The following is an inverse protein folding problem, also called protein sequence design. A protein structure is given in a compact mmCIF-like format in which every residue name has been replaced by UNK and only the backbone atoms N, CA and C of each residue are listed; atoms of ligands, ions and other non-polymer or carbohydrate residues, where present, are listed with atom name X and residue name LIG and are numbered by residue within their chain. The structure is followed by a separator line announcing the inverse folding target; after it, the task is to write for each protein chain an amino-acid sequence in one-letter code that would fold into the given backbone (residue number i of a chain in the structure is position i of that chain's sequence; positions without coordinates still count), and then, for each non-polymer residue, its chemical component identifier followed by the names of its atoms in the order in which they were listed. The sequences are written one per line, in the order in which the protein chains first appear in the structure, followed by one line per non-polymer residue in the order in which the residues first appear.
data_IF_269148425088
#
_entry.id   IF_269148425088
#
_cell.length_a   1.000
_cell.length_b   1.000
_cell.length_c   1.000
_cell.angle_alpha   90.00
_cell.angle_beta   90.00
_cell.angle_gamma   90.00
#
_symmetry.space_group_name_H-M   'P 1'
#
loop_
_entity.id
_entity.type
_entity.pdbx_description
1 polymer ?
#
# COMPACT_ATOMS: atom_id res chain seq x y z
N UNK A 1 -40.19 7.78 -16.77
CA UNK A 1 -38.63 7.01 -16.14
C UNK A 1 -38.52 7.65 -14.65
N UNK A 2 -38.46 8.58 -14.32
CA UNK A 2 -38.08 8.94 -12.83
C UNK A 2 -38.97 8.46 -11.95
N UNK A 3 -40.44 8.42 -11.69
CA UNK A 3 -41.69 7.94 -11.10
C UNK A 3 -41.63 6.48 -11.18
N UNK A 4 -41.23 5.73 -11.90
CA UNK A 4 -40.63 4.35 -11.79
C UNK A 4 -39.66 4.12 -10.96
N UNK A 5 -38.53 5.05 -11.16
CA UNK A 5 -37.04 4.72 -10.01
C UNK A 5 -37.74 4.96 -8.81
N UNK A 6 -38.01 6.27 -8.70
CA UNK A 6 -38.84 6.78 -7.23
C UNK A 6 -39.20 5.64 -6.67
N UNK A 7 -40.76 4.82 -7.48
CA UNK A 7 -41.50 3.63 -6.60
C UNK A 7 -40.48 2.69 -6.48
N UNK A 8 -39.45 2.40 -6.63
CA UNK A 8 -38.30 1.20 -7.14
C UNK A 8 -37.86 1.21 -5.79
N UNK A 9 -37.38 2.62 -5.63
CA UNK A 9 -36.17 3.63 -4.02
C UNK A 9 -37.09 3.01 -2.58
N UNK A 10 -38.51 3.58 -3.13
CA UNK A 10 -39.08 3.71 -1.47
C UNK A 10 -39.84 2.10 -1.60
N UNK A 11 -39.90 1.00 -2.63
CA UNK A 11 -40.44 -0.32 -2.15
C UNK A 11 -38.65 -0.59 -1.47
N UNK A 12 -37.40 -0.86 -2.08
CA UNK A 12 -36.46 -1.03 -1.77
C UNK A 12 -36.30 -0.93 -0.11
N UNK A 13 -35.99 0.53 0.23
CA UNK A 13 -35.94 1.08 1.23
C UNK A 13 -37.29 0.64 2.72
N UNK A 14 -38.69 0.23 2.08
CA UNK A 14 -39.42 -0.57 2.79
C UNK A 14 -39.08 -1.99 2.94
N UNK A 15 -38.32 -2.71 1.94
CA UNK A 15 -38.19 -3.76 2.01
C UNK A 15 -36.56 -4.19 2.96
N UNK A 16 -35.97 -2.89 3.30
CA UNK A 16 -34.53 -2.84 3.97
C UNK A 16 -35.36 -2.72 5.26
N UNK A 17 -36.50 -1.99 5.25
CA UNK A 17 -36.70 -1.78 6.97
C UNK A 17 -37.51 -2.44 7.51
N UNK A 18 -37.85 -3.86 7.07
CA UNK A 18 -38.43 -5.26 6.89
C UNK A 18 -37.34 -6.29 7.47
N UNK A 19 -35.64 -6.02 7.23
CA UNK A 19 -35.11 -7.08 7.20
C UNK A 19 -34.92 -7.51 8.48
N UNK A 20 -34.36 -9.18 8.61
CA UNK A 20 -33.88 -9.48 9.95
C UNK A 20 -32.40 -9.39 9.76
N UNK A 21 -31.95 -8.57 10.93
CA UNK A 21 -30.81 -8.41 10.91
C UNK A 21 -29.68 -9.40 10.89
N UNK A 22 -30.34 -10.38 12.20
CA UNK A 22 -29.39 -11.24 12.54
C UNK A 22 -29.28 -12.90 11.34
N UNK A 23 -30.58 -12.80 10.69
CA UNK A 23 -30.36 -13.43 9.32
C UNK A 23 -29.43 -12.71 8.36
N UNK A 24 -29.46 -11.33 8.24
CA UNK A 24 -28.80 -11.00 7.44
C UNK A 24 -27.82 -10.86 7.25
N UNK A 25 -26.95 -10.86 9.28
CA UNK A 25 -25.49 -11.69 9.33
C UNK A 25 -24.89 -12.70 8.91
N UNK A 26 -25.83 -14.05 9.36
CA UNK A 26 -25.83 -15.34 8.88
C UNK A 26 -25.75 -15.25 7.26
N UNK A 27 -26.33 -14.55 6.13
CA UNK A 27 -26.13 -14.39 5.21
C UNK A 27 -24.55 -13.98 4.55
N UNK A 28 -24.33 -12.24 5.03
CA UNK A 28 -22.82 -11.90 5.06
C UNK A 28 -21.84 -13.33 5.59
N UNK A 29 -21.44 -14.10 6.67
CA UNK A 29 -20.70 -14.92 7.07
C UNK A 29 -20.61 -16.07 6.15
N UNK A 30 -22.00 -16.94 5.99
CA UNK A 30 -21.92 -17.88 5.46
C UNK A 30 -21.97 -18.53 3.98
N UNK A 31 -22.83 -17.16 3.45
CA UNK A 31 -22.59 -16.79 2.32
C UNK A 31 -21.70 -16.25 1.44
N UNK A 32 -21.01 -15.10 1.96
CA UNK A 32 -20.28 -14.18 1.13
C UNK A 32 -19.09 -14.46 1.83
N UNK A 33 -18.60 -14.43 3.07
CA UNK A 33 -17.35 -14.32 3.58
C UNK A 33 -16.48 -15.86 3.33
N UNK A 34 -17.54 -16.67 3.87
CA UNK A 34 -16.95 -18.31 3.30
C UNK A 34 -16.58 -18.75 1.69
N UNK A 35 -17.85 -17.50 1.15
CA UNK A 35 -17.37 -17.82 -0.77
C UNK A 35 -16.32 -17.05 -1.40
N UNK A 36 -15.62 -16.04 -0.24
CA UNK A 36 -14.99 -15.32 -0.93
C UNK A 36 -13.55 -15.80 -0.15
N UNK A 37 -13.47 -16.28 0.79
CA UNK A 37 -12.21 -16.91 1.46
C UNK A 37 -11.67 -18.44 1.27
N UNK A 38 -13.08 -19.58 0.37
CA UNK A 38 -12.62 -20.65 0.06
C UNK A 38 -12.78 -20.61 -0.89
N UNK A 39 -12.64 -19.63 -2.06
CA UNK A 39 -12.75 -20.27 -3.59
C UNK A 39 -10.74 -20.09 -3.33
N UNK A 40 -10.42 -21.43 -3.56
CA UNK A 40 -8.94 -21.89 -3.85
C UNK A 40 -8.69 -21.70 -4.73
N UNK A 41 -9.10 -20.85 -6.29
CA UNK A 41 -8.58 -20.61 -7.53
C UNK A 41 -8.94 -18.89 -8.06
N UNK A 42 -9.49 -17.95 -7.60
CA UNK A 42 -10.15 -16.43 -7.90
C UNK A 42 -8.81 -15.51 -7.28
N UNK A 43 -9.42 -15.65 -5.96
CA UNK A 43 -8.55 -14.78 -5.41
C UNK A 43 -7.06 -14.36 -5.84
N UNK A 44 -6.39 -15.29 -6.14
CA UNK A 44 -5.10 -15.13 -6.39
C UNK A 44 -4.75 -14.62 -7.83
N UNK A 45 -5.26 -15.04 -8.82
CA UNK A 45 -6.07 -14.26 -10.10
C UNK A 45 -6.53 -12.60 -9.98
N UNK A 46 -7.15 -12.21 -9.12
CA UNK A 46 -7.54 -10.84 -8.67
C UNK A 46 -6.59 -10.01 -8.24
N UNK A 47 -5.63 -11.11 -7.53
CA UNK A 47 -4.49 -10.60 -6.75
C UNK A 47 -3.91 -9.96 -8.27
N UNK A 48 -3.10 -11.24 -8.67
CA UNK A 48 -2.25 -10.90 -9.88
C UNK A 48 -2.74 -9.94 -10.45
N UNK A 49 -3.73 -9.73 -11.25
CA UNK A 49 -4.46 -8.74 -12.18
C UNK A 49 -4.50 -7.47 -11.34
N UNK A 50 -4.60 -7.48 -10.55
CA UNK A 50 -4.68 -6.19 -9.73
C UNK A 50 -3.10 -5.43 -9.78
N UNK A 51 -2.34 -6.73 -9.23
CA UNK A 51 -0.98 -6.16 -9.32
C UNK A 51 -0.40 -5.97 -10.93
N UNK A 52 -0.79 -6.35 -11.39
CA UNK A 52 0.01 -5.88 -12.99
C UNK A 52 -0.80 -4.51 -13.52
N UNK A 53 -1.94 -4.41 -13.48
CA UNK A 53 -3.28 -3.18 -13.67
C UNK A 53 -2.37 -1.89 -12.93
N UNK A 54 -2.32 -2.06 -11.58
CA UNK A 54 -1.87 -0.85 -10.45
C UNK A 54 -0.13 -0.83 -11.33
N UNK A 55 0.44 -1.86 -10.92
CA UNK A 55 2.04 -1.77 -11.58
C UNK A 55 1.98 -0.68 -12.57
N UNK A 56 1.26 -1.17 -13.89
CA UNK A 56 0.71 -0.43 -14.82
C UNK A 56 0.66 1.42 -15.01
N UNK A 57 0.33 1.36 -13.63
CA UNK A 57 -0.26 2.80 -13.03
C UNK A 57 0.17 3.35 -12.23
N UNK A 58 1.73 2.60 -11.71
CA UNK A 58 2.52 3.47 -10.55
C UNK A 58 3.54 3.55 -11.64
N UNK A 59 3.67 2.73 -12.37
CA UNK A 59 4.98 3.26 -13.45
C UNK A 59 4.82 4.72 -14.21
N UNK A 60 3.62 4.84 -14.65
CA UNK A 60 2.90 6.53 -15.18
C UNK A 60 3.17 6.92 -13.90
N UNK A 61 2.80 6.95 -13.25
CA UNK A 61 2.36 8.48 -12.35
C UNK A 61 3.60 8.41 -11.46
N UNK A 62 4.75 8.15 -10.74
CA UNK A 62 5.70 8.32 -10.36
C UNK A 62 6.96 7.45 -10.81
N UNK A 63 7.98 7.86 -11.17
CA UNK A 63 9.26 7.33 -11.43
C UNK A 63 10.34 6.06 -9.75
N UNK A 64 8.81 5.44 -10.04
CA UNK A 64 9.61 4.25 -8.89
C UNK A 64 10.87 3.46 -9.55
N UNK A 65 11.80 4.29 -9.00
CA UNK A 65 13.13 3.31 -9.80
C UNK A 65 12.68 1.57 -9.16
N UNK A 66 12.24 0.75 -10.09
CA UNK A 66 12.23 -0.60 -9.84
C UNK A 66 13.77 -1.36 -9.90
N UNK A 67 14.49 -1.56 -9.04
CA UNK A 67 15.87 -2.20 -9.06
C UNK A 67 15.53 -3.36 -9.60
N UNK A 68 15.52 -3.57 -10.84
CA UNK A 68 15.61 -4.90 -11.65
C UNK A 68 15.96 -6.44 -10.53
N UNK A 69 17.32 -6.08 -9.63
CA UNK A 69 17.55 -7.20 -9.19
C UNK A 69 16.75 -7.18 -7.56
N UNK A 70 15.77 -6.55 -7.15
CA UNK A 70 14.87 -7.56 -6.35
C UNK A 70 13.27 -6.88 -6.55
N UNK A 71 12.66 -7.77 -7.44
CA UNK A 71 11.16 -8.61 -8.15
C UNK A 71 10.30 -8.70 -7.32
N UNK A 72 11.33 -9.81 -5.84
CA UNK A 72 10.38 -10.15 -5.36
C UNK A 72 10.23 -9.40 -3.98
N UNK A 73 11.06 -8.46 -3.73
CA UNK A 73 10.25 -7.01 -2.41
C UNK A 73 9.74 -6.72 -2.96
N UNK A 74 9.77 -6.48 -4.38
CA UNK A 74 8.60 -5.13 -4.80
C UNK A 74 7.48 -5.92 -4.76
N UNK A 75 7.23 -6.97 -4.76
CA UNK A 75 6.16 -7.90 -5.27
C UNK A 75 5.70 -8.08 -3.74
N UNK A 76 6.51 -8.44 -2.64
CA UNK A 76 6.09 -8.86 -1.51
C UNK A 76 5.33 -7.30 -0.91
N UNK A 77 6.10 -6.41 -1.13
CA UNK A 77 5.56 -5.13 -0.65
C UNK A 77 4.26 -4.51 -1.54
N UNK A 78 4.06 -5.05 -2.25
CA UNK A 78 3.10 -4.79 -3.62
C UNK A 78 1.61 -5.74 -2.47
N UNK A 79 1.91 -6.78 -2.38
CA UNK A 79 0.65 -7.90 -1.76
C UNK A 79 0.82 -7.41 -0.62
N UNK A 80 1.59 -6.83 0.11
CA UNK A 80 1.83 -6.42 1.42
C UNK A 80 0.08 -5.22 1.43
N UNK A 81 0.75 -3.91 0.97
CA UNK A 81 -0.09 -3.35 0.63
C UNK A 81 -1.16 -3.42 -0.08
N UNK A 82 -1.38 -4.41 -1.07
CA UNK A 82 -2.79 -4.75 -1.40
C UNK A 82 -3.54 -5.52 -0.37
N UNK A 83 -3.14 -6.35 0.28
CA UNK A 83 -3.75 -7.36 1.64
C UNK A 83 -4.00 -5.97 2.25
N UNK A 84 -3.29 -5.08 3.04
CA UNK A 84 -3.67 -3.68 3.72
C UNK A 84 -4.99 -2.72 3.24
N UNK A 85 -5.03 -2.92 2.03
CA UNK A 85 -6.13 -1.83 1.07
C UNK A 85 -7.08 -3.06 1.17
N UNK A 86 -7.03 -4.34 1.43
CA UNK A 86 -8.52 -4.83 1.15
C UNK A 86 -8.73 -4.81 2.04
N UNK A 87 -8.26 -5.68 3.42
CA UNK A 87 -8.31 -5.56 4.82
C UNK A 87 -9.17 -3.96 4.92
N UNK A 88 -8.86 -2.71 4.36
CA UNK A 88 -9.53 -1.19 4.75
C UNK A 88 -10.52 -1.69 4.22
N UNK A 89 -10.65 -1.59 3.05
CA UNK A 89 -11.84 -1.06 2.01
C UNK A 89 -13.01 -2.55 2.02
N UNK A 90 -13.20 -3.58 2.58
CA UNK A 90 -13.54 -4.79 2.03
C UNK A 90 -14.31 -5.60 3.62
N UNK A 91 -13.09 -5.78 4.54
CA UNK A 91 -12.78 -6.67 5.57
C UNK A 91 -12.99 -5.62 6.97
N UNK A 92 -12.94 -4.32 7.14
CA UNK A 92 -13.41 -3.74 8.18
C UNK A 92 -14.96 -3.51 8.18
N UNK A 93 -15.49 -2.31 6.83
CA UNK A 93 -16.50 -2.57 6.51
C UNK A 93 -17.69 -3.63 6.87
N UNK A 94 -17.28 -4.45 6.55
CA UNK A 94 -18.17 -5.72 6.92
C UNK A 94 -18.34 -6.00 8.53
N UNK A 95 -17.20 -6.04 9.37
CA UNK A 95 -16.77 -6.54 10.11
C UNK A 95 -17.96 -5.20 11.52
N UNK A 96 -17.47 -3.92 10.91
CA UNK A 96 -18.65 -3.06 11.16
C UNK A 96 -19.85 -3.38 10.94
N UNK A 97 -20.41 -3.66 9.95
CA UNK A 97 -21.92 -3.59 9.88
C UNK A 97 -22.06 -4.91 10.41
N UNK A 98 -21.50 -6.08 10.29
CA UNK A 98 -22.07 -7.24 11.16
C UNK A 98 -22.30 -6.73 12.77
N UNK A 99 -21.51 -6.18 13.36
CA UNK A 99 -21.52 -5.80 14.52
C UNK A 99 -22.56 -4.52 14.92
N UNK A 100 -22.74 -3.81 14.11
CA UNK A 100 -23.83 -2.56 14.49
C UNK A 100 -25.15 -3.40 14.21
N UNK A 101 -25.19 -4.41 12.92
CA UNK A 101 -26.34 -5.00 12.65
C UNK A 101 -26.94 -6.27 14.03
N UNK A 102 -25.99 -6.56 14.60
CA UNK A 102 -25.62 -7.53 16.02
C UNK A 102 -26.28 -6.16 17.37
N UNK A 103 -25.91 -5.64 17.59
CA UNK A 103 -26.35 -4.19 18.42
C UNK A 103 -27.67 -3.88 18.42
N UNK A 104 -28.32 -3.57 17.02
CA UNK A 104 -29.37 -3.13 16.73
C UNK A 104 -30.87 -4.22 16.43
N UNK A 105 -30.47 -5.05 16.40
CA UNK A 105 -30.76 -6.57 16.97
C UNK A 105 -32.02 -6.52 17.73
N UNK A 106 -30.90 -5.91 19.05
CA UNK A 106 -31.65 -6.32 20.61
C UNK A 106 -32.48 -5.25 20.62
N UNK A 107 -33.40 -4.04 19.77
CA UNK A 107 -33.88 -3.05 19.85
C UNK A 107 -35.13 -3.77 19.08
N UNK A 108 -36.65 -3.97 19.90
CA UNK A 108 -37.97 -4.91 19.70
C UNK A 108 -38.11 -3.76 18.82
N UNK A 109 -39.04 -4.77 18.13
CA UNK A 109 -39.82 -3.84 17.12
C UNK A 109 -39.53 -3.42 15.70
N UNK A 110 -40.16 -3.46 14.32
CA UNK A 110 -39.69 -3.23 13.05
C UNK A 110 -40.63 -1.63 12.73
N UNK A 111 -39.86 -0.90 13.27
CA UNK A 111 -40.14 0.73 13.09
C UNK A 111 -39.12 1.45 12.23
N UNK A 112 -39.80 2.46 12.21
CA UNK A 112 -38.70 3.80 11.53
C UNK A 112 -37.85 4.28 12.00
N UNK A 113 -38.19 4.29 13.16
CA UNK A 113 -37.29 4.80 14.45
C UNK A 113 -35.66 3.95 14.52
N UNK A 114 -36.37 2.15 14.56
CA UNK A 114 -35.00 1.33 14.71
C UNK A 114 -34.35 1.37 13.45
N UNK A 115 -34.65 1.59 12.14
CA UNK A 115 -33.95 1.67 11.05
C UNK A 115 -33.13 2.84 11.39
N UNK A 116 -33.73 3.98 11.60
CA UNK A 116 -33.46 5.28 11.47
C UNK A 116 -32.14 5.46 12.67
N UNK A 117 -32.11 4.74 13.54
CA UNK A 117 -30.92 4.53 14.98
C UNK A 117 -29.95 3.85 14.27
N UNK A 118 -30.23 2.32 13.34
CA UNK A 118 -29.54 1.66 12.69
C UNK A 118 -28.35 2.17 11.65
N UNK A 119 -29.02 3.02 10.61
CA UNK A 119 -28.36 3.97 10.10
C UNK A 119 -27.47 4.83 10.09
N UNK A 120 -27.92 6.03 11.38
CA UNK A 120 -27.19 6.30 12.02
C UNK A 120 -26.04 6.19 12.58
N UNK A 121 -26.40 5.27 13.58
CA UNK A 121 -25.25 3.74 14.32
C UNK A 121 -24.11 3.76 13.08
N UNK A 122 -24.59 3.45 12.24
CA UNK A 122 -23.59 2.50 11.22
C UNK A 122 -23.23 3.82 10.54
N UNK A 123 -23.38 4.75 9.79
CA UNK A 123 -22.74 5.89 9.52
C UNK A 123 -21.58 6.41 10.52
N UNK A 124 -21.95 6.67 11.80
CA UNK A 124 -21.27 6.67 12.60
C UNK A 124 -19.85 5.97 13.06
N UNK A 125 -20.47 4.82 13.09
CA UNK A 125 -19.26 3.44 13.09
C UNK A 125 -18.46 3.56 12.16
N UNK A 126 -19.43 4.12 10.67
CA UNK A 126 -17.96 4.08 9.64
C UNK A 126 -17.07 5.49 9.92
N UNK A 127 -17.25 6.31 9.92
CA UNK A 127 -16.63 7.87 10.15
C UNK A 127 -15.47 7.45 11.39
N UNK A 128 -15.74 6.99 12.61
CA UNK A 128 -15.00 6.56 13.85
C UNK A 128 -14.20 5.79 12.98
N UNK A 129 -14.46 4.56 12.42
CA UNK A 129 -13.94 3.30 11.85
C UNK A 129 -12.72 3.36 10.81
N UNK A 130 -13.23 4.69 10.10
CA UNK A 130 -12.64 5.50 8.90
C UNK A 130 -10.76 6.15 9.95
N UNK A 131 -11.53 7.27 10.76
CA UNK A 131 -10.75 8.05 11.55
C UNK A 131 -9.67 6.95 12.54
N UNK A 132 -10.10 5.48 12.71
CA UNK A 132 -9.29 5.09 13.67
C UNK A 132 -7.83 4.55 13.31
N UNK A 133 -8.44 4.15 11.36
CA UNK A 133 -7.57 3.25 10.66
C UNK A 133 -7.01 3.85 9.14
N UNK A 134 -7.33 5.08 9.58
CA UNK A 134 -6.68 6.15 8.79
C UNK A 134 -5.41 6.76 9.44
N UNK A 135 -4.19 7.01 9.11
CA UNK A 135 -3.00 8.01 9.86
C UNK A 135 -3.93 9.40 9.61
N UNK A 136 -3.22 9.70 10.11
CA UNK A 136 -3.14 11.77 10.61
C UNK A 136 -3.16 12.52 9.57
N UNK A 137 -2.27 12.14 8.62
CA UNK A 137 -1.85 12.62 7.15
C UNK A 137 -3.01 12.34 5.93
N UNK A 138 -3.63 11.49 6.37
CA UNK A 138 -4.83 11.51 5.27
C UNK A 138 -5.74 12.75 4.89
N UNK A 139 -6.23 13.05 3.78
CA UNK A 139 -6.58 14.65 3.09
C UNK A 139 -8.23 14.22 4.26
N UNK A 140 -8.99 14.94 4.36
CA UNK A 140 -10.50 15.35 5.24
C UNK A 140 -11.59 14.73 4.33
N UNK A 141 -11.27 14.87 2.44
CA UNK A 141 -11.68 14.71 1.30
C UNK A 141 -11.93 13.37 0.97
N UNK A 142 -10.68 12.83 0.90
CA UNK A 142 -10.33 11.00 1.11
C UNK A 142 -11.22 10.43 2.33
N UNK A 143 -11.06 10.89 3.61
CA UNK A 143 -11.79 9.96 4.29
C UNK A 143 -13.13 10.22 4.31
N UNK A 144 -13.63 11.42 3.65
CA UNK A 144 -15.08 11.18 3.19
C UNK A 144 -15.64 10.02 2.01
N UNK A 145 -14.59 9.73 0.97
CA UNK A 145 -14.53 9.13 -0.18
C UNK A 145 -14.81 8.27 0.34
N UNK A 146 -14.26 7.18 1.41
CA UNK A 146 -14.08 6.19 1.89
C UNK A 146 -15.26 5.90 2.82
N UNK A 147 -16.03 6.48 3.48
CA UNK A 147 -16.80 6.15 4.26
C UNK A 147 -18.28 6.52 2.50
N UNK A 148 -18.00 6.68 2.04
CA UNK A 148 -19.00 6.53 0.82
C UNK A 148 -18.94 5.38 0.07
N UNK A 149 -17.46 5.05 -0.04
CA UNK A 149 -17.59 3.61 -0.77
C UNK A 149 -18.07 2.31 0.29
N UNK A 150 -17.99 2.39 1.75
CA UNK A 150 -18.51 1.73 2.62
C UNK A 150 -19.54 1.89 2.27
N UNK A 151 -20.67 2.76 2.26
CA UNK A 151 -21.67 2.95 1.82
C UNK A 151 -22.75 2.46 0.96
N UNK A 152 -21.86 2.39 -0.10
CA UNK A 152 -21.97 1.74 -1.42
C UNK A 152 -21.92 0.32 -0.58
N UNK A 153 -20.74 0.01 -0.67
CA UNK A 153 -20.40 -2.03 -0.13
C UNK A 153 -21.59 -2.12 0.51
N UNK A 154 -22.27 -1.58 1.89
CA UNK A 154 -23.59 -1.98 2.56
C UNK A 154 -24.89 -2.37 1.25
N UNK A 155 -25.26 -1.41 0.80
CA UNK A 155 -26.22 -1.09 -0.17
C UNK A 155 -26.03 -2.36 -1.14
N UNK A 156 -25.16 -2.56 -1.89
CA UNK A 156 -24.62 -3.91 -2.15
C UNK A 156 -25.11 -5.28 -1.91
N UNK A 157 -24.59 -5.53 -0.58
CA UNK A 157 -24.64 -6.27 0.35
C UNK A 157 -26.22 -6.89 0.72
N UNK A 158 -27.07 -5.24 0.95
CA UNK A 158 -28.94 -5.70 1.41
C UNK A 158 -29.18 -6.04 0.06
N UNK A 159 -28.75 -5.49 -1.24
CA UNK A 159 -29.80 -5.81 -2.47
C UNK A 159 -29.06 -7.59 -3.19
N UNK A 160 -28.20 -8.10 -2.40
CA UNK A 160 -27.15 -9.44 -2.73
C UNK A 160 -28.08 -10.63 -2.07
N UNK A 161 -28.92 -9.93 -0.52
CA UNK A 161 -29.43 -10.55 0.41
C UNK A 161 -31.08 -10.99 -0.18
N UNK A 162 -31.60 -9.39 -0.07
CA UNK A 162 -32.94 -9.27 -0.89
C UNK A 162 -33.17 -10.40 -1.93
N UNK A 163 -31.91 -10.38 -2.95
CA UNK A 163 -32.35 -10.92 -4.65
C UNK A 163 -32.04 -12.75 -3.88
N UNK A 164 -31.09 -12.81 -3.00
CA UNK A 164 -30.82 -14.45 -2.07
C UNK A 164 -32.48 -14.97 -1.35
N UNK A 165 -33.12 -14.05 -0.47
CA UNK A 165 -34.59 -14.08 0.14
C UNK A 165 -35.33 -14.71 -1.14
N UNK A 166 -35.19 -13.94 -2.15
CA UNK A 166 -36.30 -14.12 -3.07
C UNK A 166 -36.05 -14.82 -4.25
N UNK A 167 -35.11 -15.31 -4.54
CA UNK A 167 -34.77 -16.26 -5.60
C UNK A 167 -33.98 -17.82 -5.37
N UNK A 168 -33.16 -17.50 -3.61
CA UNK A 168 -32.54 -18.63 -3.48
C UNK A 168 -31.39 -18.51 -4.34
N UNK A 169 -31.34 -17.63 -5.20
CA UNK A 169 -29.32 -17.33 -5.18
C UNK A 169 -28.90 -15.81 -5.01
N UNK A 170 -27.61 -15.61 -4.60
CA UNK A 170 -27.31 -14.02 -4.23
C UNK A 170 -26.50 -13.98 -5.41
N UNK A 171 -26.58 -14.53 -6.83
CA UNK A 171 -25.74 -13.92 -7.70
C UNK A 171 -26.75 -13.57 -8.92
N UNK A 172 -27.94 -13.68 -8.70
CA UNK A 172 -29.15 -13.58 -9.73
C UNK A 172 -29.49 -11.87 -9.30
N UNK A 173 -28.72 -11.22 -9.72
CA UNK A 173 -28.02 -10.08 -9.82
C UNK A 173 -28.94 -9.58 -11.09
N UNK A 174 -30.24 -7.92 -10.86
CA UNK A 174 -30.23 -7.58 -12.44
C UNK A 174 -29.14 -6.60 -12.89
N UNK A 175 -29.48 -6.63 -14.04
CA UNK A 175 -28.28 -5.91 -14.75
C UNK A 175 -28.12 -3.97 -14.22
N UNK A 176 -28.90 -3.66 -13.45
CA UNK A 176 -28.82 -2.41 -12.58
C UNK A 176 -28.35 -2.81 -11.44
N UNK A 177 -28.19 -3.81 -10.62
CA UNK A 177 -27.19 -3.84 -9.43
C UNK A 177 -25.74 -3.93 -10.01
N UNK A 178 -25.65 -4.98 -11.11
CA UNK A 178 -24.26 -5.13 -12.08
C UNK A 178 -23.63 -3.81 -12.16
N UNK A 179 -24.48 -3.06 -13.03
CA UNK A 179 -23.68 -1.67 -13.28
C UNK A 179 -23.60 -0.91 -11.85
N UNK A 180 -24.15 -0.87 -11.07
CA UNK A 180 -23.70 -0.44 -9.61
C UNK A 180 -22.72 -0.93 -8.94
N UNK A 181 -22.78 -2.31 -9.02
CA UNK A 181 -21.26 -3.17 -8.50
C UNK A 181 -20.05 -2.30 -9.62
N UNK A 182 -20.01 -2.78 -10.70
CA UNK A 182 -18.76 -1.89 -11.71
C UNK A 182 -18.76 -0.58 -10.61
N UNK A 183 -19.25 0.25 -10.81
CA UNK A 183 -19.12 1.85 -10.52
C UNK A 183 -18.72 2.11 -9.11
N UNK A 184 -18.98 1.17 -7.68
CA UNK A 184 -18.32 1.14 -7.02
C UNK A 184 -17.53 0.49 -6.76
N UNK A 185 -16.62 -0.65 -8.14
CA UNK A 185 -15.50 -0.99 -7.93
C UNK A 185 -14.63 0.47 -8.71
N UNK A 186 -15.05 0.70 -9.67
CA UNK A 186 -14.17 1.82 -10.32
C UNK A 186 -13.82 3.03 -9.33
N UNK A 187 -15.06 3.40 -8.54
CA UNK A 187 -15.18 4.25 -7.39
C UNK A 187 -14.10 4.06 -6.56
N UNK A 188 -13.94 2.36 -5.95
CA UNK A 188 -12.79 2.22 -5.07
C UNK A 188 -11.60 2.54 -5.53
N UNK A 189 -11.56 1.92 -6.95
CA UNK A 189 -9.89 2.05 -7.48
C UNK A 189 -9.22 3.16 -7.45
N UNK A 190 -9.64 4.33 -7.28
CA UNK A 190 -8.93 5.60 -6.85
C UNK A 190 -7.96 5.93 -5.06
N UNK A 191 -9.06 5.46 -4.51
CA UNK A 191 -8.52 5.22 -2.88
C UNK A 191 -7.52 4.33 -2.67
N UNK A 192 -8.18 3.38 -3.15
CA UNK A 192 -7.17 2.05 -3.34
C UNK A 192 -5.68 2.63 -3.87
N UNK A 193 -5.60 3.22 -4.96
CA UNK A 193 -3.96 3.80 -5.49
C UNK A 193 -3.91 4.92 -4.36
N UNK A 194 -4.14 5.47 -4.04
CA UNK A 194 -4.19 6.49 -2.78
C UNK A 194 -3.73 6.15 -1.76
N UNK A 195 -4.32 5.27 -0.93
CA UNK A 195 -3.96 4.38 0.25
C UNK A 195 -2.47 3.73 -0.31
N UNK A 196 -2.36 2.91 -1.73
CA UNK A 196 -1.50 2.48 -1.74
C UNK A 196 0.14 3.94 -1.72
N UNK A 197 -0.12 4.41 -2.29
CA UNK A 197 0.46 5.61 -2.45
C UNK A 197 1.04 6.39 -1.37
N UNK A 198 -0.20 6.53 -0.26
CA UNK A 198 0.77 6.95 0.97
C UNK A 198 1.41 5.97 2.16
N UNK A 199 0.66 4.62 1.55
CA UNK A 199 1.63 3.46 2.61
C UNK A 199 2.60 3.26 2.08
N UNK A 200 2.74 3.71 0.41
CA UNK A 200 4.53 3.35 0.04
C UNK A 200 5.37 4.74 0.64
N UNK A 201 4.49 5.75 0.73
CA UNK A 201 5.31 6.68 1.46
C UNK A 201 5.42 6.48 3.23
N UNK A 202 4.58 6.29 3.40
CA UNK A 202 4.80 5.73 4.60
C UNK A 202 5.37 4.42 5.22
N UNK A 203 5.65 3.57 4.62
CA UNK A 203 6.65 2.65 4.68
C UNK A 203 8.43 2.85 4.25
N UNK A 204 8.57 4.37 3.86
CA UNK A 204 9.74 4.76 3.20
C UNK A 204 10.57 3.76 2.38
N UNK A 205 9.82 3.31 1.26
CA UNK A 205 10.58 2.26 0.11
C UNK A 205 11.81 2.90 -0.14
N UNK A 206 12.33 4.19 -0.41
CA UNK A 206 13.19 4.63 -0.79
C UNK A 206 13.21 5.85 0.29
N UNK A 207 14.30 5.61 0.65
CA UNK A 207 14.74 6.28 2.01
C UNK A 207 16.57 6.72 1.35
N UNK A 208 16.57 8.62 1.61
CA UNK A 208 17.83 8.99 0.62
C UNK A 208 18.29 9.30 1.98
N UNK A 209 19.69 9.06 2.12
CA UNK A 209 20.58 9.92 3.32
C UNK A 209 20.28 8.99 4.67
N UNK A 210 19.59 7.78 4.85
CA UNK A 210 19.29 7.12 5.75
C UNK A 210 20.83 6.54 6.95
N UNK A 211 20.09 6.77 8.15
CA UNK A 211 21.07 6.11 9.37
C UNK A 211 20.90 4.40 9.08
N UNK A 212 21.63 3.79 8.72
CA UNK A 212 21.72 1.96 8.24
C UNK A 212 22.82 1.86 9.33
N UNK A 213 22.54 0.71 10.12
CA UNK A 213 23.10 -0.42 10.31
C UNK A 213 23.54 -1.80 10.13
N UNK A 214 24.50 -2.00 9.79
CA UNK A 214 25.56 -3.06 9.20
C UNK A 214 26.32 -3.80 10.54
N UNK A 215 25.55 -5.10 10.01
CA UNK A 215 26.90 -5.94 11.05
C UNK A 215 28.15 -6.42 10.79
N UNK A 216 28.97 -6.33 11.16
CA UNK A 216 30.79 -6.71 10.59
C UNK A 216 30.97 -7.45 9.89
N UNK A 217 30.34 -8.44 9.07
CA UNK A 217 30.35 -9.15 8.06
C UNK A 217 29.56 -8.57 6.77
N UNK A 218 28.84 -7.63 7.21
CA UNK A 218 27.97 -6.59 5.62
C UNK A 218 28.89 -5.85 5.94
N UNK A 219 29.35 -5.13 6.56
CA UNK A 219 30.50 -3.76 7.17
C UNK A 219 31.58 -4.24 6.01
N UNK A 220 32.39 -5.39 6.01
CA UNK A 220 33.43 -5.34 5.24
C UNK A 220 33.01 -5.58 3.73
N UNK A 221 32.21 -5.66 3.55
CA UNK A 221 31.53 -5.94 1.60
C UNK A 221 31.65 -4.63 1.64
N UNK A 222 31.48 -3.30 1.85
CA UNK A 222 31.46 -2.26 1.79
C UNK A 222 33.13 -1.70 0.65
N UNK A 223 34.23 -2.22 1.86
CA UNK A 223 35.47 -1.85 1.77
C UNK A 223 36.02 -2.93 0.29
N UNK A 224 35.26 -4.46 0.27
CA UNK A 224 36.10 -5.47 -0.75
C UNK A 224 36.22 -4.72 -2.14
N UNK A 225 37.27 -4.32 -2.23
CA UNK A 225 37.45 -3.34 -3.48
C UNK A 225 38.02 -3.79 -4.55
N UNK A 226 37.59 -3.87 -5.53
CA UNK A 226 38.31 -4.31 -7.46
C UNK A 226 39.64 -3.39 -6.90
N UNK A 227 40.95 -3.79 -7.46
CA UNK A 227 42.35 -2.86 -7.28
C UNK A 227 42.24 -2.17 -8.31
N UNK A 228 41.34 -1.94 -9.29
CA UNK A 228 41.29 -1.38 -10.09
C UNK A 228 41.02 0.41 -10.16
N UNK A 229 39.83 0.23 -9.08
CA UNK A 229 39.36 1.90 -8.71
C UNK A 229 39.67 2.75 -7.62
N UNK A 230 40.75 3.26 -7.83
CA UNK A 230 41.59 3.84 -6.61
C UNK A 230 40.83 5.01 -6.24
N UNK A 231 39.78 5.26 -5.15
CA UNK A 231 39.23 6.99 -4.71
C UNK A 231 40.47 6.88 -3.81
N UNK A 232 40.79 8.30 -3.99
CA UNK A 232 41.72 9.03 -3.54
C UNK A 232 41.17 8.99 -1.83
N UNK A 233 41.91 8.45 -0.38
CA UNK A 233 41.60 8.64 0.95
C UNK A 233 40.77 9.80 1.23
N UNK A 234 41.11 10.90 0.70
CA UNK A 234 40.43 12.22 1.26
C UNK A 234 38.87 12.30 0.23
N UNK A 235 38.90 12.08 -0.14
CA UNK A 235 37.56 11.65 -1.21
C UNK A 235 36.71 9.87 -0.62
N UNK A 236 37.00 9.60 -0.13
CA UNK A 236 36.40 8.30 0.27
C UNK A 236 35.35 8.69 1.29
N UNK A 237 33.81 8.20 1.19
CA UNK A 237 33.10 8.18 1.98
C UNK A 237 33.48 7.32 3.21
N UNK A 238 33.51 6.11 3.20
CA UNK A 238 34.44 5.24 3.73
C UNK A 238 34.84 5.92 4.91
N UNK A 239 35.86 6.50 4.73
CA UNK A 239 36.96 7.41 5.67
C UNK A 239 36.83 8.45 6.37
N UNK A 240 35.87 8.86 6.27
CA UNK A 240 35.50 10.25 6.50
C UNK A 240 33.98 9.43 7.72
N UNK A 241 34.29 10.41 8.31
CA UNK A 241 33.42 10.20 9.99
C UNK A 241 31.95 10.94 9.77
N UNK A 242 31.78 12.05 8.86
CA UNK A 242 30.83 12.76 8.36
C UNK A 242 29.65 11.33 7.45
N UNK A 243 30.22 10.45 7.46
CA UNK A 243 29.42 9.49 6.56
C UNK A 243 29.29 8.00 7.12
N UNK A 244 30.59 7.73 7.58
CA UNK A 244 30.42 6.56 8.03
C UNK A 244 31.41 6.21 9.36
N UNK A 245 31.04 5.15 9.86
CA UNK A 245 31.52 4.71 11.65
C UNK A 245 31.74 3.94 12.12
N UNK A 246 32.40 3.11 11.71
CA UNK A 246 32.88 1.94 12.73
C UNK A 246 32.59 1.66 14.05
N UNK A 247 31.69 0.60 14.67
CA UNK A 247 31.32 0.32 15.59
C UNK A 247 33.02 -0.41 16.26
N UNK A 248 33.31 -0.21 17.53
CA UNK A 248 34.34 -0.78 18.64
C UNK A 248 33.99 -2.65 18.45
N UNK A 249 34.75 -3.46 18.63
CA UNK A 249 34.50 -4.74 19.09
C UNK A 249 34.30 -5.36 17.80
N UNK A 250 34.01 -5.56 16.76
CA UNK A 250 33.48 -5.80 15.45
C UNK A 250 31.74 -5.78 15.47
N UNK A 251 31.50 -4.83 16.44
CA UNK A 251 30.03 -5.06 16.56
C UNK A 251 29.38 -4.46 14.94
N UNK A 252 29.77 -3.74 14.43
CA UNK A 252 29.41 -3.26 13.00
C UNK A 252 29.89 -2.18 12.53
N UNK A 253 29.15 -1.57 11.84
CA UNK A 253 29.17 -0.27 11.48
C UNK A 253 28.10 0.67 11.04
N UNK A 254 28.12 1.87 11.47
CA UNK A 254 26.50 3.04 10.97
C UNK A 254 27.17 3.60 9.51
N UNK A 255 26.38 3.67 8.38
CA UNK A 255 26.48 4.35 8.06
C UNK A 255 25.35 5.77 7.35
N UNK A 256 25.44 7.00 6.75
CA UNK A 256 24.75 7.95 6.87
C UNK A 256 25.21 8.73 5.45
N UNK A 257 23.68 9.61 5.03
CA UNK A 257 24.56 10.16 4.08
C UNK A 257 25.30 9.47 3.22
N UNK A 258 25.34 10.00 1.66
CA UNK A 258 25.77 9.40 0.55
C UNK A 258 25.06 8.42 0.48
N UNK A 259 24.19 7.95 1.00
CA UNK A 259 23.15 6.77 0.59
C UNK A 259 21.65 6.28 0.63
N UNK A 260 21.55 5.80 -0.54
CA UNK A 260 20.51 5.15 -0.90
C UNK A 260 19.54 3.91 -0.47
N UNK A 261 18.65 3.75 0.41
CA UNK A 261 18.15 2.42 0.89
C UNK A 261 17.17 2.20 -0.02
N UNK A 262 16.79 1.46 -0.64
CA UNK A 262 15.49 0.66 -0.95
C UNK A 262 14.78 -0.27 -0.14
N UNK A 263 13.64 -0.58 0.06
CA UNK A 263 12.73 -1.96 0.36
C UNK A 263 12.60 -1.83 2.33
N UNK A 264 12.08 -2.75 2.40
CA UNK A 264 11.40 -2.51 3.82
C UNK A 264 12.13 -4.23 4.40
N UNK A 265 12.13 -3.88 6.24
CA UNK A 265 12.76 -4.86 6.88
C UNK A 265 14.18 -5.36 6.56
N UNK A 266 14.53 -6.29 6.53
CA UNK A 266 15.58 -7.05 6.60
C UNK A 266 16.32 -7.41 5.27
N UNK A 267 15.16 -7.37 4.08
CA UNK A 267 15.49 -7.16 2.95
C UNK A 267 15.48 -6.25 2.11
N UNK A 268 16.43 -5.80 1.85
CA UNK A 268 16.88 -4.23 1.52
C UNK A 268 18.18 -4.04 0.35
N UNK A 269 18.09 -2.95 -0.61
CA UNK A 269 19.14 -3.02 -1.29
C UNK A 269 19.47 -1.28 -0.96
N UNK A 270 21.47 -1.99 -0.33
CA UNK A 270 21.55 0.25 -0.16
C UNK A 270 22.87 0.33 -1.09
N UNK A 271 22.71 1.41 -1.80
CA UNK A 271 23.70 2.33 -2.40
C UNK A 271 23.84 2.98 -1.99
N UNK A 272 25.85 2.77 -2.01
CA UNK A 272 26.20 3.43 -0.97
C UNK A 272 27.07 4.24 -2.35
N UNK A 273 27.38 5.85 -2.33
CA UNK A 273 28.12 6.58 -3.23
C UNK A 273 29.82 6.54 -2.23
N UNK A 274 30.27 6.12 -2.96
CA UNK A 274 31.49 5.91 -2.44
C UNK A 274 33.00 7.05 -2.65
N UNK A 275 32.53 8.30 -3.44
CA UNK A 275 33.27 9.45 -3.53
C UNK A 275 32.39 10.53 -3.05
N UNK A 276 33.36 11.49 -2.78
CA UNK A 276 32.51 12.36 -1.59
C UNK A 276 32.08 13.79 -2.98
N UNK A 277 33.08 13.94 -3.78
CA UNK A 277 33.22 14.67 -4.50
C UNK A 277 33.63 13.95 -6.19
N UNK A 278 32.91 14.31 -6.98
CA UNK A 278 32.95 13.48 -8.90
C UNK A 278 34.35 13.01 -9.06
N UNK A 279 34.92 11.94 -9.63
CA UNK A 279 36.22 11.99 -9.67
C UNK A 279 36.22 12.04 -11.53
N UNK A 280 37.36 12.39 -11.64
CA UNK A 280 37.54 12.86 -13.33
C UNK A 280 38.27 11.81 -13.83
N UNK A 281 38.35 11.27 -14.94
CA UNK A 281 39.11 10.08 -16.24
C UNK A 281 40.17 10.70 -16.59
N UNK A 282 41.00 10.23 -17.36
CA UNK A 282 42.24 10.67 -18.29
C UNK A 282 41.39 11.74 -19.30
N UNK A 283 40.07 11.38 -19.64
CA UNK A 283 39.79 12.33 -20.54
C UNK A 283 38.71 12.67 -20.36
N UNK A 284 39.25 13.65 -18.68
CA UNK A 284 38.53 14.62 -18.43
C UNK A 284 36.93 14.81 -18.33
N UNK A 285 36.17 13.53 -18.48
CA UNK A 285 34.99 12.93 -17.98
C UNK A 285 34.85 12.61 -16.34
N UNK A 286 33.59 13.20 -16.17
CA UNK A 286 33.27 13.20 -14.31
C UNK A 286 32.73 12.33 -14.30
N UNK A 287 32.91 11.14 -13.11
CA UNK A 287 31.92 10.21 -12.74
C UNK A 287 31.95 9.94 -11.28
N UNK A 288 31.00 9.39 -10.71
CA UNK A 288 30.89 9.04 -9.31
C UNK A 288 30.61 7.24 -9.25
N UNK A 289 31.02 6.55 -8.28
CA UNK A 289 31.30 4.93 -8.28
C UNK A 289 30.44 4.97 -6.96
N UNK A 290 29.58 3.78 -7.05
CA UNK A 290 29.04 3.11 -6.19
C UNK A 290 29.17 1.75 -5.52
N UNK A 291 28.55 1.82 -4.51
CA UNK A 291 28.75 -0.16 -3.91
C UNK A 291 27.38 0.05 -3.77
N UNK A 292 26.77 -1.21 -3.99
CA UNK A 292 25.33 -1.85 -3.81
C UNK A 292 24.97 -2.67 -3.25
N UNK A 293 25.18 -3.07 -1.70
CA UNK A 293 24.68 -4.27 -1.28
C UNK A 293 23.28 -4.76 -1.23
N UNK A 294 23.07 -5.87 -1.78
CA UNK A 294 21.58 -6.57 -2.00
C UNK A 294 21.46 -7.40 -0.73
N UNK A 295 20.75 -7.20 0.16
CA UNK A 295 20.53 -7.60 1.31
C UNK A 295 19.36 -8.99 1.58
N UNK A 296 19.37 -9.96 1.94
CA UNK A 296 17.77 -10.81 1.80
C UNK A 296 18.58 -12.10 3.41
N UNK A 297 17.21 -11.18 4.17
CA UNK A 297 17.08 -12.01 5.00
C UNK A 297 18.33 -11.58 6.12
N UNK A 298 18.31 -10.59 5.98
CA UNK A 298 19.89 -10.28 6.97
C UNK A 298 21.38 -10.55 6.46
N UNK A 299 21.40 -11.28 5.63
CA UNK A 299 22.82 -11.66 4.52
C UNK A 299 22.98 -10.27 3.54
N UNK A 300 24.20 -9.66 3.32
CA UNK A 300 23.89 -9.26 1.91
C UNK A 300 25.33 -9.71 0.97
N UNK A 301 24.59 -9.41 -0.09
CA UNK A 301 25.84 -9.60 -0.98
C UNK A 301 26.25 -8.32 -1.59
N UNK A 302 27.61 -8.03 -2.03
CA UNK A 302 27.89 -6.22 -2.73
C UNK A 302 28.41 -6.64 -3.96
N UNK A 303 27.87 -5.92 -4.80
CA UNK A 303 28.00 -5.38 -6.12
C UNK A 303 28.79 -4.21 -6.10
N UNK A 304 30.25 -4.24 -6.26
CA UNK A 304 31.66 -2.70 -6.25
C UNK A 304 31.23 -2.08 -7.58
N UNK A 305 31.87 -1.10 -7.58
CA UNK A 305 32.22 0.32 -8.40
C UNK A 305 31.32 0.12 -9.70
N UNK A 306 30.29 0.17 -9.47
CA UNK A 306 29.18 0.71 -10.25
C UNK A 306 29.58 2.42 -10.46
N UNK A 307 30.06 2.37 -11.65
CA UNK A 307 30.70 3.59 -12.10
C UNK A 307 29.27 4.24 -13.36
N UNK A 308 29.00 5.71 -12.43
CA UNK A 308 27.89 6.42 -13.53
C UNK A 308 28.68 7.61 -13.71
N UNK A 309 28.92 8.02 -15.05
CA UNK A 309 29.16 8.96 -15.85
C UNK A 309 28.12 10.41 -15.00
N UNK A 310 29.05 11.50 -14.83
CA UNK A 310 27.82 12.70 -13.46
C UNK A 310 26.91 13.06 -14.40
N UNK A 311 27.10 13.37 -15.37
CA UNK A 311 25.78 14.02 -16.75
C UNK A 311 24.54 13.17 -16.74
N UNK A 312 24.66 11.44 -16.58
CA UNK A 312 23.60 10.76 -16.08
C UNK A 312 23.11 9.96 -14.99
N UNK A 313 23.68 10.52 -13.67
CA UNK A 313 23.94 10.14 -12.85
C UNK A 313 22.36 10.80 -11.90
N UNK A 314 21.42 9.89 -12.07
CA UNK A 314 20.61 10.24 -11.19
C UNK A 314 20.70 10.10 -9.99
N UNK A 315 21.47 9.05 -9.43
CA UNK A 315 21.59 9.05 -7.79
C UNK A 315 22.31 10.10 -6.99
N UNK A 316 23.18 10.52 -7.84
CA UNK A 316 23.30 11.90 -7.34
C UNK A 316 22.27 12.73 -7.11
N UNK A 317 21.73 13.55 -8.44
CA UNK A 317 20.52 14.15 -7.83
C UNK A 317 19.51 13.81 -6.95
N UNK A 318 19.74 12.51 -6.55
CA UNK A 318 18.60 12.43 -5.35
C UNK A 318 19.39 12.48 -4.13
N UNK A 319 20.50 12.17 -4.14
CA UNK A 319 21.43 12.15 -2.90
C UNK A 319 21.55 13.85 -2.46
N UNK A 320 21.76 14.55 -3.65
CA UNK A 320 21.72 15.98 -3.52
C UNK A 320 20.65 16.93 -3.08
N UNK A 321 19.45 16.37 -3.68
CA UNK A 321 17.77 16.86 -3.12
C UNK A 321 17.74 16.58 -1.41
N UNK A 322 18.19 15.57 -1.06
CA UNK A 322 17.69 15.03 0.32
C UNK A 322 16.38 14.51 0.21
N UNK A 323 15.79 14.41 1.49
CA UNK A 323 14.42 13.88 1.63
C UNK A 323 13.45 14.75 1.47
N UNK A 324 13.38 16.01 0.31
CA UNK A 324 12.68 16.63 -0.50
C UNK A 324 11.74 16.19 -1.15
N UNK A 325 11.35 15.20 -1.41
CA UNK A 325 9.98 15.38 -2.64
C UNK A 325 9.09 15.43 -1.84
N UNK A 326 8.72 16.65 -1.19
CA UNK A 326 7.58 17.53 -0.62
C UNK A 326 7.47 18.20 -2.32
N UNK A 327 6.72 17.87 -3.05
CA UNK A 327 5.81 18.49 -3.76
C UNK A 327 5.09 17.13 -4.87
N UNK A 328 3.84 17.36 -5.04
CA UNK A 328 3.33 16.44 -6.54
C UNK A 328 3.58 17.19 -7.52
N UNK A 329 4.06 16.82 -8.49
CA UNK A 329 4.06 17.07 -9.63
C UNK A 329 2.12 17.33 -10.38
#
# INVERSE_FOLDING_TARGET
MLKYISLRISAFFSATRKLDLLDFNKFILRNIIYHIFNTRNLLPFVIALCVVGFSLITEESRYIFIPQTSVAAYASFFIFTLIVSIITLLIYPIFIIVSVNFVTSYLHGTTKVKYAIKLITLIVSFIIGVEFFSPDYIDLLQKVQVVIIWLGLYLVLISMYLAYIKHNNPLKLSRLKLIFLFSVLILAAQPLIRIDLHTSEALNFTNINPQVYLTSPNCALLHSLNPNTEIPANNNTLNNTKYYRELPDNQGCYIYGNTIRYSFGYDYVLLVKKNIRPLVNKKNHEYNVYVRLNCFAGNCYSENNLIYPRKDDFYEELLAKGQRLYYPL
#
